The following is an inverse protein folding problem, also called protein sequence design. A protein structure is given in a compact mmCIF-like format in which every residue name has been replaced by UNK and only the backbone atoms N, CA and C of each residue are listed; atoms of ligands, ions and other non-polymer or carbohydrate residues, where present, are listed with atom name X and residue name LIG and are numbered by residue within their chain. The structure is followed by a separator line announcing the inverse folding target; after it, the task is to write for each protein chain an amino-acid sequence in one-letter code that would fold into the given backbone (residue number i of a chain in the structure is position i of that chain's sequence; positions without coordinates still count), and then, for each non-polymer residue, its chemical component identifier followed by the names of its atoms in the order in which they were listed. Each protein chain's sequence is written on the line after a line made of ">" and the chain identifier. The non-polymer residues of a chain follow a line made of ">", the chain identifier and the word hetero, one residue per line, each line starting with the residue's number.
data_IF_906517653980
#
_entry.id   IF_906517653980
#
_cell.length_a   1.000
_cell.length_b   1.000
_cell.length_c   1.000
_cell.angle_alpha   90.00
_cell.angle_beta   90.00
_cell.angle_gamma   90.00
#
_symmetry.space_group_name_H-M   'P 1'
#
loop_
_entity.id
_entity.type
_entity.pdbx_description
1 polymer ?
#
# COMPACT_ATOMS: atom_id res chain seq x y z
N UNK A 1 14.56 17.17 -12.33
CA UNK A 1 13.81 15.76 -12.52
C UNK A 1 13.09 15.61 -11.34
N UNK A 2 11.75 15.32 -11.76
CA UNK A 2 10.93 14.67 -10.81
C UNK A 2 11.23 13.33 -10.48
N UNK A 3 10.89 12.81 -9.38
CA UNK A 3 11.31 11.29 -8.70
C UNK A 3 10.62 10.91 -9.68
N UNK A 4 10.87 9.40 -10.01
CA UNK A 4 10.09 8.14 -10.54
C UNK A 4 9.88 7.43 -9.73
N UNK A 5 8.40 7.10 -9.33
CA UNK A 5 7.91 5.52 -8.61
C UNK A 5 8.16 4.17 -9.40
N UNK A 6 8.35 3.60 -8.94
CA UNK A 6 8.77 2.19 -9.13
C UNK A 6 7.50 1.16 -8.88
N UNK A 7 6.82 0.52 -9.45
CA UNK A 7 5.81 -0.54 -8.95
C UNK A 7 6.37 -1.45 -8.56
N UNK A 8 6.31 -2.12 -7.04
CA UNK A 8 7.16 -3.56 -6.53
C UNK A 8 6.50 -4.39 -6.47
N UNK A 9 6.88 -5.41 -7.00
CA UNK A 9 6.57 -6.71 -7.48
C UNK A 9 6.43 -7.01 -6.05
N UNK A 10 5.05 -7.83 -5.87
CA UNK A 10 4.60 -8.42 -4.63
C UNK A 10 5.61 -10.19 -4.62
N UNK A 11 5.75 -10.28 -3.11
CA UNK A 11 6.06 -11.59 -2.91
C UNK A 11 5.63 -13.07 -4.02
N UNK A 12 4.98 -13.14 -4.37
CA UNK A 12 4.23 -14.24 -5.40
C UNK A 12 3.95 -13.73 -6.66
N UNK A 13 3.96 -14.35 -7.63
CA UNK A 13 3.42 -14.28 -9.23
C UNK A 13 1.75 -14.11 -9.08
N UNK A 14 1.06 -13.62 -10.06
CA UNK A 14 -0.22 -14.05 -10.15
C UNK A 14 -0.40 -15.12 -10.56
N UNK A 15 0.13 -16.02 -10.70
CA UNK A 15 -0.76 -17.31 -10.62
C UNK A 15 -0.20 -17.94 -9.48
N UNK A 16 0.83 -17.48 -8.72
CA UNK A 16 0.68 -18.18 -7.38
C UNK A 16 -0.17 -17.58 -6.34
N UNK A 17 -1.04 -16.45 -6.61
CA UNK A 17 -1.45 -15.66 -5.79
C UNK A 17 -2.71 -16.26 -5.80
N UNK A 18 -3.29 -16.86 -6.82
CA UNK A 18 -4.61 -17.30 -7.41
C UNK A 18 -4.97 -18.49 -6.24
N UNK A 19 -3.65 -19.33 -6.00
CA UNK A 19 -3.49 -20.50 -5.37
C UNK A 19 -3.98 -19.86 -3.89
N UNK A 20 -2.39 -19.25 -3.72
CA UNK A 20 -1.87 -18.56 -2.17
C UNK A 20 -3.35 -17.65 -1.18
N UNK A 21 -3.89 -17.56 -1.86
CA UNK A 21 -4.92 -15.96 -1.32
C UNK A 21 -6.43 -16.99 -1.42
N UNK A 22 -7.18 -17.81 -2.04
CA UNK A 22 -8.05 -17.98 -2.22
C UNK A 22 -9.12 -18.20 -1.37
N UNK A 23 -8.52 -18.90 -0.15
CA UNK A 23 -9.28 -18.75 1.01
C UNK A 23 -9.75 -17.80 1.97
N UNK A 24 -9.07 -16.69 1.34
CA UNK A 24 -9.29 -15.09 1.86
C UNK A 24 -9.73 -13.96 0.90
N UNK A 25 -9.22 -14.22 -0.38
CA UNK A 25 -9.24 -13.13 -1.12
C UNK A 25 -9.60 -14.01 -2.52
N UNK A 26 -10.63 -13.78 -3.32
CA UNK A 26 -10.98 -14.47 -4.40
C UNK A 26 -9.99 -14.13 -5.23
N UNK A 27 -9.44 -15.16 -6.26
CA UNK A 27 -8.68 -15.03 -7.54
C UNK A 27 -8.58 -13.19 -8.45
N UNK A 28 -10.66 -12.98 -8.97
CA UNK A 28 -10.51 -11.97 -9.46
C UNK A 28 -10.21 -10.84 -8.63
N UNK A 29 -10.54 -10.86 -6.94
CA UNK A 29 -10.33 -9.14 -6.54
C UNK A 29 -9.30 -9.02 -5.87
N UNK A 30 -7.76 -9.95 -6.12
CA UNK A 30 -6.58 -10.37 -6.11
C UNK A 30 -5.88 -9.36 -7.16
N UNK A 31 -6.04 -10.21 -8.23
CA UNK A 31 -5.98 -9.60 -9.88
C UNK A 31 -6.18 -7.84 -9.50
N UNK A 32 -7.72 -7.26 -9.86
CA UNK A 32 -7.65 -6.21 -9.96
C UNK A 32 -7.03 -5.47 -8.85
N UNK A 33 -6.90 -5.72 -7.43
CA UNK A 33 -6.58 -5.31 -6.00
C UNK A 33 -4.73 -4.90 -6.43
N UNK A 34 -4.06 -5.49 -6.95
CA UNK A 34 -2.75 -5.44 -7.73
C UNK A 34 -2.40 -4.82 -8.71
N UNK A 35 -3.75 -5.24 -9.93
CA UNK A 35 -2.63 -4.78 -11.44
C UNK A 35 -3.74 -3.55 -11.55
N UNK A 36 -4.82 -3.21 -11.11
CA UNK A 36 -5.42 -1.95 -11.17
C UNK A 36 -5.28 -0.95 -10.09
N UNK A 37 -5.60 -1.35 -8.95
CA UNK A 37 -5.90 -0.20 -8.11
C UNK A 37 -4.34 -0.15 -7.22
N UNK A 38 -3.30 -0.89 -6.69
CA UNK A 38 -2.14 -0.15 -6.89
C UNK A 38 -1.02 -0.34 -7.37
N UNK A 39 -1.40 -0.51 -8.74
CA UNK A 39 -0.73 0.09 -9.84
C UNK A 39 -0.96 1.26 -10.23
N UNK A 40 -2.26 1.51 -9.81
CA UNK A 40 -3.03 3.09 -10.23
C UNK A 40 -2.42 4.05 -9.68
N UNK A 41 -2.38 3.78 -7.99
CA UNK A 41 -1.61 4.91 -7.22
C UNK A 41 -0.01 5.14 -7.65
N UNK A 42 0.93 4.08 -8.15
CA UNK A 42 2.20 4.55 -8.67
C UNK A 42 1.81 5.02 -10.16
N UNK A 43 1.29 5.01 -10.96
CA UNK A 43 1.05 5.65 -12.08
C UNK A 43 0.92 7.15 -11.96
N UNK A 44 -0.39 7.06 -11.22
CA UNK A 44 -1.11 8.84 -10.75
C UNK A 44 0.15 9.19 -9.84
N UNK A 45 0.68 8.45 -8.33
CA UNK A 45 2.08 9.49 -8.21
C UNK A 45 3.07 10.24 -9.28
N UNK A 46 3.44 9.11 -10.42
CA UNK A 46 4.41 9.60 -11.11
C UNK A 46 3.37 10.79 -12.29
N UNK A 47 2.64 10.69 -12.72
CA UNK A 47 1.94 11.97 -13.15
C UNK A 47 2.00 13.56 -12.24
N UNK A 48 1.38 13.14 -10.32
CA UNK A 48 1.79 13.92 -9.61
C UNK A 48 3.09 14.73 -9.28
N UNK A 49 3.64 13.73 -9.73
CA UNK A 49 5.60 14.39 -9.56
C UNK A 49 5.99 15.13 -10.36
N UNK A 50 5.55 14.61 -11.67
CA UNK A 50 5.37 15.78 -13.14
C UNK A 50 5.03 16.76 -13.04
N UNK A 51 3.56 16.89 -12.08
CA UNK A 51 2.73 18.17 -12.07
C UNK A 51 3.63 19.02 -10.86
N UNK A 52 4.48 18.64 -9.97
CA UNK A 52 4.65 19.27 -9.20
C UNK A 52 5.78 19.78 -9.48
N UNK A 53 6.59 19.37 -10.72
CA UNK A 53 7.73 19.85 -11.10
C UNK A 53 7.36 21.44 -11.74
N UNK A 54 6.15 21.21 -12.56
CA UNK A 54 5.42 23.16 -12.66
C UNK A 54 5.04 23.63 -12.70
N UNK A 55 4.32 22.93 -11.22
CA UNK A 55 3.68 23.83 -10.69
C UNK A 55 3.87 25.15 -9.90
N UNK A 56 2.79 26.37 -9.87
CA UNK A 56 3.51 27.66 -9.40
C UNK A 56 3.15 27.69 -7.98
N UNK A 57 4.46 28.02 -7.32
CA UNK A 57 4.65 27.32 -5.69
C UNK A 57 4.24 28.80 -5.11
N UNK A 58 4.57 29.91 -5.74
CA UNK A 58 4.24 31.33 -5.29
C UNK A 58 2.72 31.93 -5.51
N UNK A 59 2.04 31.16 -6.05
CA UNK A 59 1.06 30.93 -5.91
C UNK A 59 0.22 30.13 -4.69
N UNK A 60 0.54 29.01 -4.19
CA UNK A 60 0.08 28.41 -3.26
C UNK A 60 -1.09 28.83 -2.01
N UNK A 61 -2.03 28.77 -1.97
CA UNK A 61 -2.63 29.05 -1.22
C UNK A 61 -3.78 28.13 -0.25
N UNK A 62 -3.74 28.10 0.90
CA UNK A 62 -4.53 27.65 1.44
C UNK A 62 -6.32 27.23 1.55
N UNK A 63 -7.32 27.94 0.60
CA UNK A 63 -8.42 27.28 0.13
C UNK A 63 -8.68 26.73 -1.02
N UNK A 64 -7.62 27.02 -2.00
CA UNK A 64 -7.38 26.51 -3.70
C UNK A 64 -5.87 27.20 -4.15
N UNK A 65 -5.38 26.17 -4.71
CA UNK A 65 -4.04 26.08 -5.75
C UNK A 65 -3.55 24.97 -6.34
N UNK A 66 -3.55 24.46 -7.51
CA UNK A 66 -2.98 23.53 -8.53
C UNK A 66 -1.70 22.92 -7.42
N UNK A 67 -1.17 23.25 -6.82
CA UNK A 67 0.20 23.13 -6.19
C UNK A 67 -0.54 22.50 -4.86
N UNK A 68 -1.27 23.40 -4.16
CA UNK A 68 -2.31 22.18 -3.33
C UNK A 68 -3.15 21.10 -3.23
N UNK A 69 -3.73 20.90 -4.37
CA UNK A 69 -4.34 19.78 -4.96
C UNK A 69 -3.41 19.07 -5.37
N UNK A 70 -2.37 18.81 -5.92
CA UNK A 70 -1.39 18.11 -6.09
C UNK A 70 -0.59 17.63 -5.03
N UNK A 71 -0.16 18.21 -4.24
CA UNK A 71 -0.03 18.20 -2.55
C UNK A 71 -0.72 17.18 -2.47
N UNK A 72 -2.14 16.93 -1.93
CA UNK A 72 -3.46 16.21 -1.82
C UNK A 72 -3.54 14.79 -2.16
N UNK A 73 -3.88 14.91 -3.27
CA UNK A 73 -3.39 13.88 -4.43
C UNK A 73 -2.13 12.68 -4.53
N UNK A 74 -0.97 13.67 -4.17
CA UNK A 74 0.26 13.10 -3.24
C UNK A 74 0.37 12.21 -2.50
N UNK A 75 -0.32 12.50 -1.23
CA UNK A 75 -0.70 11.68 -0.12
C UNK A 75 -1.10 10.95 0.20
N UNK A 76 -2.40 10.49 -0.74
CA UNK A 76 -3.85 10.03 -1.04
C UNK A 76 -2.75 8.56 -1.89
N UNK A 77 -2.51 8.97 -2.88
CA UNK A 77 -1.39 8.06 -3.83
C UNK A 77 -0.63 7.30 -3.00
N UNK A 78 0.32 8.15 -2.20
CA UNK A 78 1.41 8.05 -1.77
C UNK A 78 1.21 6.84 -0.72
N UNK A 79 0.23 7.34 0.00
CA UNK A 79 -0.42 5.96 0.91
C UNK A 79 -0.56 5.05 0.21
N UNK A 80 -1.51 4.90 -0.85
CA UNK A 80 -2.11 3.98 -1.30
C UNK A 80 -1.00 2.73 -1.82
N UNK A 81 0.37 3.27 -2.23
CA UNK A 81 1.61 2.85 -2.96
C UNK A 81 1.87 1.92 -1.53
N UNK A 82 2.43 2.64 -0.16
CA UNK A 82 3.14 1.93 0.54
C UNK A 82 2.44 0.97 1.38
N UNK A 83 0.96 1.57 1.15
CA UNK A 83 0.68 0.62 2.54
C UNK A 83 -0.22 -0.48 1.37
N UNK A 84 -0.29 -0.51 0.26
CA UNK A 84 -0.28 -1.92 -0.66
C UNK A 84 0.91 -2.78 -0.45
N UNK A 85 2.25 -2.03 -0.64
CA UNK A 85 3.78 -2.81 -0.78
C UNK A 85 3.40 -3.95 0.54
N UNK A 86 2.75 -3.04 1.52
CA UNK A 86 3.24 -4.09 2.73
C UNK A 86 2.17 -5.04 3.06
N UNK A 87 0.99 -5.20 2.15
CA UNK A 87 -0.33 -5.41 2.39
C UNK A 87 -0.07 -6.84 2.03
N UNK A 88 0.65 -6.72 0.77
CA UNK A 88 1.35 -7.90 0.07
C UNK A 88 2.31 -8.92 0.49
N UNK A 89 3.10 -7.91 1.31
CA UNK A 89 4.13 -8.72 1.91
C UNK A 89 3.65 -9.20 3.22
N UNK A 90 2.53 -9.23 3.97
CA UNK A 90 1.32 -9.66 5.12
C UNK A 90 0.84 -10.72 5.38
N UNK A 91 0.68 -11.17 3.44
CA UNK A 91 -0.32 -12.31 3.03
C UNK A 91 -0.08 -13.43 2.30
N UNK A 92 -0.53 -14.54 2.46
CA UNK A 92 0.08 -16.17 2.11
C UNK A 92 1.19 -16.41 2.83
N UNK A 93 1.28 -16.37 4.69
CA UNK A 93 1.65 -17.13 5.47
C UNK A 93 0.11 -18.36 5.96
N UNK A 94 1.01 -19.14 6.82
CA UNK A 94 -0.03 -20.22 7.11
C UNK A 94 -0.98 -19.78 8.71
N UNK A 95 -1.10 -18.46 8.73
CA UNK A 95 -1.06 -18.55 10.10
C UNK A 95 -0.69 -18.28 11.56
N UNK A 96 0.06 -19.53 11.37
CA UNK A 96 0.90 -19.83 12.64
C UNK A 96 1.69 -18.93 13.44
N UNK A 97 1.34 -18.24 14.49
CA UNK A 97 1.57 -17.51 15.35
C UNK A 97 2.94 -17.59 16.33
N UNK A 98 3.44 -18.86 15.99
CA UNK A 98 4.53 -19.32 16.85
C UNK A 98 5.34 -19.30 16.49
N UNK A 99 5.27 -19.43 14.99
CA UNK A 99 6.52 -18.39 14.16
C UNK A 99 7.12 -17.13 14.07
N UNK A 100 6.36 -16.30 14.74
CA UNK A 100 6.57 -14.75 15.29
C UNK A 100 6.83 -14.63 17.14
N UNK A 101 7.60 -15.59 17.99
CA UNK A 101 7.25 -15.47 19.10
C UNK A 101 7.65 -14.11 19.68
N UNK A 102 8.38 -13.47 18.85
CA UNK A 102 8.50 -11.69 19.67
C UNK A 102 7.14 -11.34 19.47
N UNK A 103 6.33 -11.26 18.34
CA UNK A 103 5.21 -10.64 18.26
C UNK A 103 4.13 -11.38 19.07
N UNK A 104 4.16 -12.29 19.67
CA UNK A 104 3.00 -12.52 20.30
C UNK A 104 3.44 -12.37 21.68
N UNK A 105 4.70 -12.17 22.30
CA UNK A 105 5.09 -11.76 23.29
C UNK A 105 5.14 -10.37 24.27
N UNK A 106 4.62 -9.74 22.46
CA UNK A 106 4.50 -8.25 22.82
C UNK A 106 2.48 -8.47 22.79
N UNK A 107 1.93 -9.06 22.01
CA UNK A 107 1.18 -8.52 21.86
C UNK A 107 -0.02 -9.14 23.50
N UNK A 108 0.83 -10.46 23.78
CA UNK A 108 0.86 -10.68 25.77
C UNK A 108 0.92 -9.80 26.36
N UNK A 109 1.93 -9.17 26.28
CA UNK A 109 2.37 -7.98 27.38
C UNK A 109 0.98 -6.69 27.46
N UNK A 110 0.40 -6.32 26.22
CA UNK A 110 -0.24 -5.51 26.25
C UNK A 110 -1.51 -5.67 26.32
N UNK A 111 -2.05 -7.11 25.74
CA UNK A 111 -3.00 -7.32 25.72
C UNK A 111 -3.50 -8.38 26.90
N UNK A 112 -2.70 -9.51 27.43
CA UNK A 112 -2.76 -10.35 28.39
C UNK A 112 -3.15 -11.71 27.68
N UNK A 113 -3.12 -11.49 26.52
CA UNK A 113 -3.38 -13.03 25.85
C UNK A 113 -3.42 -12.47 24.33
N UNK A 114 -2.82 -13.74 23.53
CA UNK A 114 -3.17 -13.70 21.89
C UNK A 114 -4.44 -13.94 21.75
N UNK A 115 -5.56 -14.64 22.16
CA UNK A 115 -6.61 -14.98 21.80
C UNK A 115 -7.50 -13.58 22.20
N UNK A 116 -7.44 -12.72 23.38
CA UNK A 116 -7.78 -11.24 23.81
C UNK A 116 -7.67 -10.28 22.85
N UNK A 117 -6.61 -10.38 21.80
CA UNK A 117 -6.53 -9.23 20.95
C UNK A 117 -6.75 -9.58 19.95
N UNK A 118 -7.14 -10.73 19.30
CA UNK A 118 -7.74 -11.09 17.68
C UNK A 118 -9.39 -11.24 17.87
#
# INVERSE_FOLDING_TARGET
>A
MAYEWKFNPRPYSDEEAKELLKDVVSPETSDWHYNTHHKGYVTFLNKIEAGLENADKAGANGNWSDFGELKRRQTWNHGGTILHDVYWEVLGGDGDPSKGPEVVAAIEREYGSFDAWK
#
